data_IF_141407200466
#
_entry.id   IF_141407200466
#
_cell.length_a   1.000
_cell.length_b   1.000
_cell.length_c   1.000
_cell.angle_alpha   90.00
_cell.angle_beta   90.00
_cell.angle_gamma   90.00
#
_symmetry.space_group_name_H-M   'P 1'
#
loop_
_entity.id
_entity.type
_entity.pdbx_description
1 polymer ?
#
# COMPACT_ATOMS: atom_id res chain seq x y z
N UNK A 1 19.07 8.35 33.45
CA UNK A 1 17.25 8.39 33.10
C UNK A 1 17.25 8.97 31.58
N UNK A 2 17.45 8.67 30.56
CA UNK A 2 17.54 8.71 29.58
C UNK A 2 16.48 8.91 28.98
N UNK A 3 15.50 9.74 28.88
CA UNK A 3 14.17 10.28 28.30
C UNK A 3 14.48 9.77 26.91
N UNK A 4 13.71 8.79 26.58
CA UNK A 4 13.29 8.20 25.41
C UNK A 4 12.87 9.50 24.32
N UNK A 5 13.81 9.80 23.62
CA UNK A 5 12.79 10.70 22.44
C UNK A 5 12.01 9.78 21.49
N UNK A 6 10.88 9.38 21.65
CA UNK A 6 9.94 8.61 21.39
C UNK A 6 9.89 9.23 19.84
N UNK A 7 10.26 8.73 18.81
CA UNK A 7 9.91 9.13 17.10
C UNK A 7 8.73 10.29 17.44
N UNK A 8 9.05 11.09 17.05
CA UNK A 8 7.57 12.40 17.13
C UNK A 8 6.92 12.53 15.42
N UNK A 9 7.27 11.15 15.02
CA UNK A 9 6.38 10.98 13.68
C UNK A 9 5.47 9.74 13.91
N UNK A 10 4.24 11.02 15.10
CA UNK A 10 3.02 9.91 15.19
C UNK A 10 2.15 9.22 13.65
N UNK A 11 1.83 8.36 13.49
CA UNK A 11 0.97 7.12 12.51
C UNK A 11 0.48 8.26 11.83
N UNK A 12 -0.52 9.18 12.36
CA UNK A 12 -1.35 9.91 11.86
C UNK A 12 -0.24 11.32 10.46
N UNK A 13 0.78 11.50 11.47
CA UNK A 13 1.29 12.49 10.49
C UNK A 13 1.88 11.76 9.23
N UNK A 14 2.23 10.67 9.62
CA UNK A 14 2.87 10.31 8.37
C UNK A 14 1.68 9.55 7.38
N UNK A 15 0.51 9.21 7.70
CA UNK A 15 -0.23 8.65 6.51
C UNK A 15 -0.64 10.54 6.31
N UNK A 16 -0.84 11.41 6.84
CA UNK A 16 -1.12 12.93 6.48
C UNK A 16 0.13 12.98 5.16
N UNK A 17 1.56 12.70 5.52
CA UNK A 17 2.12 13.27 4.51
C UNK A 17 2.32 12.52 3.43
N UNK A 18 2.01 10.74 3.51
CA UNK A 18 1.93 10.06 2.62
C UNK A 18 0.79 10.49 1.70
N UNK A 19 -0.19 11.22 2.02
CA UNK A 19 -1.50 11.92 1.46
C UNK A 19 -1.03 13.08 0.48
N UNK A 20 -0.56 13.62 1.36
CA UNK A 20 0.16 15.07 0.51
C UNK A 20 1.39 14.38 -0.39
N UNK A 21 2.04 13.62 -0.11
CA UNK A 21 2.69 13.02 -1.08
C UNK A 21 2.64 12.24 -2.21
N UNK A 22 1.22 11.66 -2.49
CA UNK A 22 0.38 11.02 -3.02
C UNK A 22 0.06 12.31 -4.56
N UNK A 23 -0.42 13.47 -3.65
CA UNK A 23 -0.92 14.31 -3.96
C UNK A 23 0.10 15.46 -4.48
N UNK A 24 1.11 16.07 -4.47
CA UNK A 24 2.56 16.31 -5.30
C UNK A 24 2.83 15.41 -6.65
N UNK A 25 2.96 13.99 -6.30
CA UNK A 25 3.02 12.76 -7.60
C UNK A 25 2.70 12.98 -8.40
N UNK A 26 1.18 13.19 -8.28
CA UNK A 26 0.16 13.21 -8.86
C UNK A 26 -0.10 14.83 -9.93
N UNK A 27 0.25 15.67 -8.89
CA UNK A 27 0.56 16.91 -10.31
C UNK A 27 1.47 17.27 -10.27
N UNK A 28 2.83 16.90 -9.87
CA UNK A 28 3.90 17.21 -10.63
C UNK A 28 4.88 16.34 -11.09
N UNK A 29 4.51 14.98 -11.00
CA UNK A 29 5.51 13.64 -11.89
C UNK A 29 4.66 13.11 -12.93
N UNK A 30 5.19 13.55 -14.02
CA UNK A 30 4.79 13.04 -15.63
C UNK A 30 4.62 11.61 -15.75
N UNK A 31 3.66 11.06 -14.87
CA UNK A 31 3.82 9.25 -15.05
C UNK A 31 2.92 9.06 -16.45
N UNK A 32 2.49 9.86 -16.79
CA UNK A 32 0.93 9.84 -17.46
C UNK A 32 1.60 8.98 -18.60
N UNK A 33 3.06 9.38 -19.36
CA UNK A 33 3.65 8.70 -20.06
C UNK A 33 3.45 6.96 -19.99
N UNK A 34 4.39 6.84 -18.55
CA UNK A 34 4.28 5.39 -18.33
C UNK A 34 2.75 4.81 -17.76
N UNK A 35 1.70 5.37 -17.78
CA UNK A 35 0.44 5.00 -17.61
C UNK A 35 -0.27 4.68 -19.14
N UNK A 36 0.33 5.26 -20.03
CA UNK A 36 -0.57 5.32 -21.18
C UNK A 36 0.49 3.92 -21.99
N UNK A 37 1.61 4.30 -22.04
CA UNK A 37 2.30 2.21 -22.64
C UNK A 37 1.93 1.51 -21.88
N UNK A 38 1.61 1.26 -20.52
CA UNK A 38 0.81 0.19 -20.11
C UNK A 38 -0.43 -0.33 -20.34
N UNK A 39 -1.38 0.83 -20.77
CA UNK A 39 -2.78 1.00 -20.69
C UNK A 39 -2.97 0.42 -22.32
N UNK A 40 -2.34 1.37 -23.20
CA UNK A 40 -2.52 0.84 -24.73
C UNK A 40 -2.05 -0.79 -25.16
N UNK A 41 -1.87 -1.40 -24.37
CA UNK A 41 -1.71 -2.51 -24.73
C UNK A 41 -2.71 -3.70 -24.21
N UNK A 42 -3.72 -2.99 -23.72
CA UNK A 42 -4.70 -3.76 -23.17
C UNK A 42 -5.71 -3.35 -24.63
N UNK A 43 -6.29 -4.48 -25.11
CA UNK A 43 -7.50 -4.48 -26.15
C UNK A 43 -9.04 -4.23 -25.00
N UNK A 44 -10.01 -3.76 -25.86
CA UNK A 44 -11.09 -3.51 -25.07
C UNK A 44 -11.63 -4.95 -24.03
N UNK A 45 -11.28 -6.38 -24.70
CA UNK A 45 -11.65 -7.26 -24.42
C UNK A 45 -10.87 -7.53 -22.50
N UNK A 46 -9.47 -7.43 -22.99
CA UNK A 46 -8.25 -7.21 -21.82
C UNK A 46 -8.73 -6.14 -20.65
N UNK A 47 -9.31 -4.91 -21.30
CA UNK A 47 -9.35 -3.91 -20.02
C UNK A 47 -10.78 -4.72 -19.40
N UNK A 48 -11.71 -5.18 -19.66
CA UNK A 48 -13.30 -5.59 -19.39
C UNK A 48 -12.72 -6.54 -18.75
N UNK A 49 -11.95 -7.92 -19.05
CA UNK A 49 -11.97 -8.69 -17.64
C UNK A 49 -10.44 -7.91 -16.89
N UNK A 50 -9.91 -7.48 -16.89
CA UNK A 50 -9.05 -7.02 -16.38
C UNK A 50 -9.99 -6.24 -14.99
N UNK A 51 -10.79 -5.06 -15.20
CA UNK A 51 -11.73 -4.41 -14.12
C UNK A 51 -12.23 -5.69 -13.76
N UNK A 52 -13.23 -6.22 -14.15
CA UNK A 52 -13.87 -7.64 -14.15
C UNK A 52 -13.38 -8.25 -12.55
N UNK A 53 -11.98 -8.60 -13.06
CA UNK A 53 -11.01 -9.58 -12.02
C UNK A 53 -10.59 -8.57 -10.85
N UNK A 54 -10.70 -7.28 -10.91
CA UNK A 54 -10.68 -6.51 -9.65
C UNK A 54 -12.29 -6.19 -8.81
N UNK A 55 -12.86 -5.49 -9.57
CA UNK A 55 -14.29 -4.75 -9.60
C UNK A 55 -15.27 -6.21 -9.24
N UNK A 56 -14.99 -7.14 -9.87
CA UNK A 56 -16.30 -8.26 -9.64
C UNK A 56 -16.96 -8.14 -10.39
N UNK A 57 -17.39 -7.23 -11.00
CA UNK A 57 -18.36 -7.41 -11.85
C UNK A 57 -17.72 -6.37 -13.78
N UNK A 58 -18.19 -6.41 -15.15
CA UNK A 58 -17.43 -5.95 -15.78
C UNK A 58 -18.32 -4.27 -15.72
N UNK A 59 -16.94 -3.42 -15.86
CA UNK A 59 -17.05 -2.11 -15.91
C UNK A 59 -17.66 -1.08 -17.21
N UNK A 60 -18.21 -0.70 -17.09
CA UNK A 60 -18.95 0.36 -18.61
C UNK A 60 -17.64 1.28 -19.16
N UNK A 61 -17.02 1.93 -18.40
CA UNK A 61 -15.97 2.16 -18.61
C UNK A 61 -13.82 1.67 -18.68
N UNK A 62 -14.26 0.57 -18.63
CA UNK A 62 -13.01 -0.52 -18.35
C UNK A 62 -11.63 0.28 -18.89
N UNK A 63 -11.73 0.68 -20.18
CA UNK A 63 -10.79 1.22 -20.59
C UNK A 63 -10.15 2.79 -19.61
N UNK A 64 -10.65 3.28 -18.93
CA UNK A 64 -10.62 4.47 -18.19
C UNK A 64 -10.55 4.00 -17.03
N UNK A 65 -11.30 2.93 -16.37
CA UNK A 65 -10.61 2.07 -14.93
C UNK A 65 -9.27 1.66 -15.23
N UNK A 66 -8.51 1.00 -16.32
CA UNK A 66 -7.75 0.57 -16.49
C UNK A 66 -6.40 1.77 -15.71
N UNK A 67 -6.52 2.47 -17.13
CA UNK A 67 -6.24 3.93 -16.68
C UNK A 67 -5.85 4.18 -15.15
N UNK A 68 -6.62 4.54 -14.51
CA UNK A 68 -6.82 5.15 -13.06
C UNK A 68 -6.37 4.05 -12.35
N UNK A 69 -6.89 2.81 -12.37
CA UNK A 69 -5.79 1.97 -11.87
C UNK A 69 -4.28 1.98 -11.52
N UNK A 70 -3.76 1.95 -12.87
CA UNK A 70 -2.46 2.26 -13.12
C UNK A 70 -1.51 3.61 -12.47
N UNK A 71 -2.47 4.82 -12.92
CA UNK A 71 -1.93 6.12 -12.49
C UNK A 71 -2.07 5.51 -10.54
N UNK A 72 -3.13 5.81 -10.10
CA UNK A 72 -3.05 4.82 -8.73
C UNK A 72 -1.88 4.37 -8.19
N UNK A 73 -1.78 2.90 -8.70
CA UNK A 73 -0.91 2.43 -8.38
C UNK A 73 0.92 2.85 -8.73
N UNK A 74 0.77 3.69 -10.14
CA UNK A 74 2.49 4.43 -10.31
C UNK A 74 2.30 5.47 -9.27
N UNK A 75 1.24 6.11 -9.14
CA UNK A 75 1.55 7.42 -8.21
C UNK A 75 1.91 6.58 -6.60
N UNK A 76 1.35 5.66 -5.94
CA UNK A 76 1.72 4.98 -4.95
C UNK A 76 2.89 4.23 -4.89
N UNK A 77 3.24 3.96 -6.09
CA UNK A 77 4.88 2.97 -6.09
C UNK A 77 5.97 4.43 -5.75
N UNK A 78 5.71 5.35 -6.29
CA UNK A 78 6.78 6.57 -6.74
C UNK A 78 6.91 7.03 -4.79
N UNK A 79 5.58 7.65 -4.24
CA UNK A 79 5.41 8.09 -3.23
C UNK A 79 6.18 7.51 -1.52
N UNK A 80 5.86 6.05 -1.72
CA UNK A 80 6.79 5.02 -0.95
C UNK A 80 8.11 5.30 -0.88
N UNK A 81 9.22 5.63 -1.90
CA UNK A 81 10.57 6.10 -1.80
C UNK A 81 10.32 7.51 -1.25
N UNK A 82 9.49 8.49 -2.02
CA UNK A 82 9.87 9.83 -1.70
C UNK A 82 9.56 9.93 -0.37
N UNK A 83 8.66 9.11 0.33
CA UNK A 83 7.66 9.49 2.14
C UNK A 83 9.26 9.08 2.71
N UNK A 84 10.20 7.85 2.46
CA UNK A 84 10.87 6.65 2.87
C UNK A 84 12.44 8.09 2.93
N UNK A 85 12.47 8.97 1.87
CA UNK A 85 13.83 9.29 1.75
C UNK A 85 13.13 10.84 2.56
N UNK A 86 12.10 11.51 2.31
CA UNK A 86 12.04 12.62 3.75
C UNK A 86 11.94 12.21 4.69
N UNK A 87 11.76 11.43 5.42
CA UNK A 87 11.44 10.52 6.66
C UNK A 87 13.65 10.47 7.10
N UNK A 88 14.10 10.02 6.47
CA UNK A 88 15.94 9.88 6.07
C UNK A 88 15.97 11.19 6.39
N UNK A 89 15.96 11.80 5.06
CA UNK A 89 16.13 13.02 5.02
C UNK A 89 16.39 14.07 6.73
N UNK A 90 15.15 13.86 7.39
CA UNK A 90 14.32 15.12 8.01
C UNK A 90 15.80 14.47 10.01
N UNK A 91 16.29 12.21 9.78
CA UNK A 91 16.79 12.04 10.26
C UNK A 91 18.54 12.70 9.98
N UNK A 92 18.82 12.77 9.25
CA UNK A 92 20.16 13.18 8.71
C UNK A 92 20.27 14.71 9.37
N UNK A 93 19.25 15.19 8.69
CA UNK A 93 19.19 16.67 9.18
C UNK A 93 19.05 17.21 10.38
N UNK A 94 18.82 16.28 11.31
CA UNK A 94 18.49 16.57 12.93
C UNK A 94 19.76 16.09 13.42
N UNK A 95 19.93 15.10 13.26
CA UNK A 95 20.81 13.71 14.02
C UNK A 95 22.48 14.04 13.28
N UNK A 96 23.12 14.96 12.19
CA UNK A 96 24.04 14.94 12.04
C UNK A 96 24.85 13.84 11.61
N UNK A 97 24.50 12.85 10.41
CA UNK A 97 24.87 11.96 10.70
C UNK A 97 25.41 11.36 9.30
N UNK A 98 26.68 10.30 9.11
CA UNK A 98 27.17 10.16 7.60
C UNK A 98 26.31 9.30 6.89
N UNK A 99 26.45 10.17 5.56
CA UNK A 99 25.51 9.90 4.27
C UNK A 99 25.26 8.40 4.24
N UNK A 100 26.58 7.73 3.51
CA UNK A 100 26.83 6.57 3.14
C UNK A 100 25.89 5.42 3.99
N UNK A 101 26.01 5.37 5.56
CA UNK A 101 25.21 4.23 6.03
C UNK A 101 23.93 4.38 6.02
N UNK A 102 23.44 5.46 5.95
CA UNK A 102 21.89 6.26 5.85
C UNK A 102 21.45 5.69 4.51
N UNK A 103 22.42 5.79 3.40
CA UNK A 103 21.80 5.04 2.03
C UNK A 103 21.55 3.45 1.91
N UNK A 104 22.19 2.86 2.42
CA UNK A 104 21.70 1.29 2.42
C UNK A 104 20.30 0.86 3.33
N UNK A 105 20.80 1.74 4.42
CA UNK A 105 19.60 1.77 5.92
C UNK A 105 18.25 2.08 4.82
N UNK A 106 18.34 3.26 4.40
CA UNK A 106 17.12 3.98 3.46
C UNK A 106 16.77 2.83 2.11
N UNK A 107 17.61 2.02 1.55
CA UNK A 107 17.10 1.56 0.86
C UNK A 107 16.10 0.06 0.98
N UNK A 108 17.33 -0.58 2.42
CA UNK A 108 16.39 -1.72 2.83
C UNK A 108 14.83 -1.25 3.63
N UNK A 109 15.22 -0.11 3.86
CA UNK A 109 13.42 0.54 4.86
C UNK A 109 12.58 0.67 3.79
N UNK A 110 13.14 1.43 2.49
CA UNK A 110 12.10 1.22 1.42
C UNK A 110 11.71 0.24 0.71
N UNK A 111 12.39 -0.81 0.46
CA UNK A 111 11.96 -2.15 -0.20
C UNK A 111 11.13 -2.53 1.23
N UNK A 112 11.37 -3.31 2.32
CA UNK A 112 10.68 -3.59 3.44
C UNK A 112 9.09 -2.75 3.69
N UNK A 113 9.29 -1.16 3.40
CA UNK A 113 8.17 -0.57 3.33
C UNK A 113 7.17 -1.01 2.39
N UNK A 114 8.02 -1.35 0.71
CA UNK A 114 7.15 -1.51 -0.02
C UNK A 114 6.45 -2.56 -0.29
N UNK A 115 7.36 -4.16 -0.02
CA UNK A 115 6.98 -5.15 0.54
C UNK A 115 5.53 -5.16 1.68
N UNK A 116 5.88 -5.09 2.68
CA UNK A 116 4.42 -4.35 3.48
C UNK A 116 3.29 -4.00 2.63
N UNK A 117 3.32 -3.09 2.12
CA UNK A 117 2.24 -2.00 1.31
C UNK A 117 1.56 -3.11 0.00
N UNK A 118 2.81 -3.82 -0.12
CA UNK A 118 2.14 -4.80 -1.63
C UNK A 118 1.53 -5.91 -1.34
N UNK A 119 2.39 -6.77 0.58
CA UNK A 119 1.45 -8.03 1.04
C UNK A 119 0.15 -7.84 1.18
N UNK A 120 0.08 -5.86 2.19
CA UNK A 120 -1.39 -5.84 2.45
C UNK A 120 -2.47 -5.31 1.35
N UNK A 121 -2.02 -4.87 0.54
CA UNK A 121 -2.64 -4.31 -0.99
C UNK A 121 -3.25 -5.93 -1.57
N UNK A 122 -1.76 -6.79 -1.12
CA UNK A 122 -3.07 -8.16 -1.91
C UNK A 122 -3.72 -8.88 -1.21
N UNK A 123 -3.59 -8.93 0.11
CA UNK A 123 -4.45 -9.85 0.89
C UNK A 123 -5.94 -8.83 0.80
N UNK A 124 -6.01 -7.28 0.98
CA UNK A 124 -7.07 -6.73 0.83
C UNK A 124 -7.85 -6.97 0.26
N UNK A 125 -7.03 -7.34 -1.99
CA UNK A 125 -7.75 -7.62 -2.87
C UNK A 125 -8.41 -9.42 -2.63
N UNK A 126 -7.52 -10.11 -1.76
CA UNK A 126 -8.13 -11.43 -1.11
C UNK A 126 -9.40 -11.47 -0.83
N UNK A 127 -9.32 -10.73 0.21
CA UNK A 127 -10.32 -10.29 0.70
C UNK A 127 -11.56 -9.76 0.60
N UNK A 128 -11.20 -8.90 -0.05
CA UNK A 128 -12.20 -8.14 -1.01
C UNK A 128 -13.31 -8.94 -1.58
N UNK A 129 -12.11 -9.99 -2.88
CA UNK A 129 -12.73 -10.73 -3.77
C UNK A 129 -13.78 -12.13 -3.01
N UNK A 130 -13.28 -12.45 -1.91
CA UNK A 130 -14.00 -13.65 -1.22
C UNK A 130 -15.00 -13.29 -0.64
N UNK A 131 -15.42 -12.09 -0.32
CA UNK A 131 -16.20 -11.77 0.59
C UNK A 131 -17.71 -11.56 -0.05
N UNK A 132 -18.84 -12.25 0.20
CA UNK A 132 -20.03 -12.46 -0.63
C UNK A 132 -20.97 -11.39 -0.54
N UNK A 133 -20.35 -10.57 -1.05
CA UNK A 133 -21.12 -8.39 -0.56
C UNK A 133 -22.88 -8.81 -0.97
N UNK A 134 -23.27 -9.63 -1.79
CA UNK A 134 -24.60 -9.74 -2.01
C UNK A 134 -25.70 -10.06 -1.02
N UNK A 135 -25.10 -11.68 -0.13
CA UNK A 135 -25.62 -11.62 0.98
C UNK A 135 -25.57 -10.41 1.93
N UNK A 136 -24.44 -9.39 2.12
CA UNK A 136 -24.58 -8.35 3.58
C UNK A 136 -25.33 -7.10 3.09
N UNK A 137 -25.59 -6.85 1.67
CA UNK A 137 -25.88 -6.14 1.42
C UNK A 137 -27.82 -6.10 1.39
N UNK A 138 -27.99 -7.58 0.94
CA UNK A 138 -29.55 -7.91 1.08
C UNK A 138 -30.53 -6.80 0.57
N UNK A 139 -29.95 -6.18 -0.99
CA UNK A 139 -30.46 -5.12 -1.66
C UNK A 139 -30.50 -3.32 -1.10
N UNK A 140 -30.43 -3.17 -0.24
CA UNK A 140 -29.83 -2.22 0.53
C UNK A 140 -28.41 -1.13 -0.02
N UNK A 141 -28.99 -0.55 -1.79
CA UNK A 141 -28.44 0.19 -1.93
C UNK A 141 -27.81 1.48 -1.41
N UNK A 142 -27.17 2.13 -0.37
CA UNK A 142 -26.69 2.95 0.49
C UNK A 142 -25.19 3.27 0.25
N UNK A 143 -24.92 4.41 0.43
CA UNK A 143 -23.74 4.45 0.50
C UNK A 143 -22.88 4.24 2.07
N UNK A 144 -24.12 4.80 2.77
CA UNK A 144 -23.42 3.98 4.36
C UNK A 144 -23.04 2.77 4.42
N UNK A 145 -23.78 1.67 3.40
CA UNK A 145 -23.64 -0.26 3.66
C UNK A 145 -22.24 -0.15 2.78
N UNK A 146 -22.48 0.65 1.35
CA UNK A 146 -20.90 0.29 1.11
C UNK A 146 -19.71 0.84 1.56
N UNK A 147 -19.66 1.70 2.28
CA UNK A 147 -18.61 2.67 3.18
C UNK A 147 -18.40 1.68 4.46
N UNK A 148 -19.60 0.68 5.33
CA UNK A 148 -19.52 -0.13 6.29
C UNK A 148 -18.69 -1.43 5.77
N UNK A 149 -19.16 -1.73 4.66
CA UNK A 149 -18.26 -3.35 4.14
C UNK A 149 -17.19 -2.69 3.38
N UNK A 150 -16.36 -1.48 3.16
CA UNK A 150 -15.10 -1.46 2.85
C UNK A 150 -14.44 -0.77 4.32
N UNK A 151 -15.35 -0.26 5.33
CA UNK A 151 -14.45 -0.56 6.87
C UNK A 151 -14.06 -2.34 7.34
N UNK A 152 -15.27 -2.92 6.59
CA UNK A 152 -15.12 -4.13 7.51
C UNK A 152 -13.63 -5.04 6.89
N UNK A 153 -13.85 -4.87 5.18
CA UNK A 153 -12.66 -5.34 4.41
C UNK A 153 -11.56 -4.46 5.59
N UNK A 154 -11.04 -3.84 5.34
CA UNK A 154 -9.89 -3.11 5.71
C UNK A 154 -9.56 -3.63 7.34
N UNK A 155 -11.24 -3.68 8.03
CA UNK A 155 -10.21 -4.47 9.87
C UNK A 155 -9.92 -6.13 9.43
N UNK A 156 -10.82 -6.48 8.58
CA UNK A 156 -10.18 -8.44 8.79
C UNK A 156 -8.85 -8.47 7.28
N UNK A 157 -8.81 -7.40 6.65
CA UNK A 157 -7.07 -6.80 6.11
C UNK A 157 -6.45 -7.42 7.19
N UNK A 158 -6.47 -6.15 7.72
CA UNK A 158 -5.66 -5.72 9.12
C UNK A 158 -5.12 -7.08 9.95
N UNK A 159 -6.52 -7.93 10.37
CA UNK A 159 -6.16 -8.89 11.24
C UNK A 159 -5.60 -9.78 10.57
N UNK A 160 -5.65 -10.29 9.34
CA UNK A 160 -4.95 -11.21 8.60
C UNK A 160 -3.17 -10.89 8.72
N UNK A 161 -3.23 -9.68 8.19
CA UNK A 161 -2.05 -8.99 7.85
C UNK A 161 -1.43 -9.48 9.44
N UNK A 162 -1.53 -8.97 10.57
CA UNK A 162 -1.24 -8.39 11.84
C UNK A 162 -0.84 -10.31 11.70
N UNK A 163 -2.08 -11.17 11.57
CA UNK A 163 -1.57 -12.44 12.01
C UNK A 163 -0.22 -13.32 11.27
N UNK A 164 -0.28 -13.17 10.21
CA UNK A 164 0.78 -13.16 8.68
C UNK A 164 2.15 -13.10 9.80
N UNK A 165 2.45 -11.89 9.75
CA UNK A 165 3.45 -10.95 10.39
C UNK A 165 3.31 -12.03 11.81
N UNK A 166 2.67 -11.92 12.66
CA UNK A 166 3.06 -12.64 13.87
C UNK A 166 3.89 -14.36 13.82
N UNK A 167 2.80 -14.62 12.62
CA UNK A 167 3.47 -15.99 12.46
C UNK A 167 4.94 -15.96 11.99
N UNK A 168 5.27 -15.14 10.65
CA UNK A 168 6.84 -15.03 10.08
C UNK A 168 7.83 -14.89 11.59
N UNK A 169 7.31 -13.96 12.45
CA UNK A 169 7.93 -13.51 13.81
C UNK A 169 8.18 -14.67 14.62
N UNK A 170 7.65 -15.64 14.93
CA UNK A 170 7.34 -16.77 15.41
C UNK A 170 8.45 -17.79 15.25
N UNK A 171 8.21 -17.96 13.99
CA UNK A 171 9.07 -18.51 13.01
C UNK A 171 10.74 -18.13 13.25
N UNK A 172 11.35 -16.94 12.98
CA UNK A 172 12.38 -16.72 13.27
C UNK A 172 12.90 -16.73 14.57
N UNK A 173 12.00 -16.98 15.51
CA UNK A 173 12.33 -16.81 17.26
C UNK A 173 12.51 -18.51 17.42
N UNK A 174 12.34 -19.04 16.76
CA UNK A 174 12.66 -20.50 16.57
C UNK A 174 13.92 -21.01 15.90
N UNK A 175 13.46 -20.52 14.79
CA UNK A 175 14.82 -20.94 13.63
C UNK A 175 16.41 -20.63 14.73
N UNK A 176 16.51 -19.29 15.24
CA UNK A 176 17.19 -18.60 16.30
C UNK A 176 17.59 -19.66 17.39
N UNK A 177 16.56 -20.18 18.06
CA UNK A 177 16.62 -20.66 19.07
C UNK A 177 17.22 -22.50 18.65
N UNK A 178 17.37 -22.84 17.68
CA UNK A 178 17.75 -24.22 16.93
C UNK A 178 19.10 -24.00 17.00
N UNK A 179 19.44 -22.97 16.84
CA UNK A 179 21.30 -22.51 15.87
C UNK A 179 22.07 -21.96 17.06
N UNK A 180 21.71 -21.85 18.20
CA UNK A 180 22.51 -21.90 19.55
C UNK A 180 22.51 -22.86 20.39
N UNK A 181 22.05 -24.04 20.06
CA UNK A 181 22.09 -24.89 20.66
C UNK A 181 22.93 -26.02 19.81
#
# INVERSE_FOLDING_TARGET
>A
MLVAVKDKFNPIIKIALFILIMFLVAKWVPYDGVVSAITERFDFEGAQRFTAAIEGEPNPEAWEAVSDYFSLLINTLISIPLLSALITAYHIAVKRSTVGHHAKKWMTSTVRRFLKVFLYTWLFWIVFRVMPYESLVNGLQSTAVYIAIFIINIAITTAAYVLIVRLIKKEKLNYANLTYK
#
